data_IF_735160697210
#
_entry.id   IF_735160697210
#
_cell.length_a   1.000
_cell.length_b   1.000
_cell.length_c   1.000
_cell.angle_alpha   90.00
_cell.angle_beta   90.00
_cell.angle_gamma   90.00
#
_symmetry.space_group_name_H-M   'P 1'
#
loop_
_entity.id
_entity.type
_entity.pdbx_description
1 polymer ?
#
# COMPACT_ATOMS: atom_id res chain seq x y z
N UNK A 1 6.35 18.00 4.90
CA UNK A 1 5.37 17.55 3.97
C UNK A 1 4.45 16.70 4.56
N UNK A 2 2.80 16.10 4.18
CA UNK A 2 2.20 15.13 4.86
C UNK A 2 2.67 13.72 3.84
N UNK A 3 2.64 12.67 4.30
CA UNK A 3 3.24 11.83 3.39
C UNK A 3 1.51 10.98 3.68
N UNK A 4 0.93 10.25 3.36
CA UNK A 4 -0.01 8.95 3.28
C UNK A 4 0.00 7.99 2.80
N UNK A 5 -0.09 6.81 3.51
CA UNK A 5 0.65 5.73 3.34
C UNK A 5 -1.24 4.68 3.15
N UNK A 6 -0.78 3.81 1.84
CA UNK A 6 -1.70 2.64 1.97
C UNK A 6 -1.19 1.79 1.71
N UNK A 7 -1.80 0.24 3.16
CA UNK A 7 -1.12 -0.77 2.41
C UNK A 7 -1.88 -1.74 2.15
N UNK A 8 -2.13 -2.70 1.60
CA UNK A 8 -2.93 -3.87 1.14
C UNK A 8 -2.10 -4.75 -0.24
N UNK A 9 -2.81 -5.90 -0.21
CA UNK A 9 -2.53 -6.43 -1.53
C UNK A 9 -2.92 -5.71 -3.15
N UNK A 10 -3.85 -5.56 -3.05
CA UNK A 10 -4.78 -5.10 -4.43
C UNK A 10 -4.95 -6.04 -5.55
N UNK A 11 -5.04 -7.06 -5.00
CA UNK A 11 -5.12 -8.72 -6.11
C UNK A 11 -6.43 -9.03 -6.41
N UNK A 12 -7.41 -8.69 -7.62
CA UNK A 12 -6.95 -7.92 -8.67
C UNK A 12 -6.70 -6.57 -8.32
N UNK A 13 -6.25 -5.54 -8.54
CA UNK A 13 -6.60 -4.58 -8.86
C UNK A 13 -7.85 -3.87 -9.15
N UNK A 14 -8.60 -3.14 -8.84
CA UNK A 14 -9.85 -2.60 -9.87
C UNK A 14 -10.43 -1.41 -9.47
N UNK A 15 -10.90 -0.53 -10.10
CA UNK A 15 -11.61 0.88 -9.94
C UNK A 15 -11.98 1.27 -8.35
N UNK A 16 -12.43 0.11 -7.48
CA UNK A 16 -13.07 0.40 -6.29
C UNK A 16 -10.74 0.87 -5.45
N UNK A 17 -10.23 0.30 -5.56
CA UNK A 17 -8.92 0.30 -5.08
C UNK A 17 -8.36 2.18 -5.85
N UNK A 18 -8.68 2.41 -7.20
CA UNK A 18 -8.06 3.60 -7.59
C UNK A 18 -9.16 4.14 -7.23
N UNK A 19 -10.23 4.44 -6.55
CA UNK A 19 -10.63 5.45 -6.04
C UNK A 19 -10.20 5.68 -4.54
N UNK A 20 -10.76 4.40 -3.83
CA UNK A 20 -9.73 4.60 -2.54
C UNK A 20 -8.34 5.73 -2.58
N UNK A 21 -7.39 4.94 -3.71
CA UNK A 21 -6.15 5.60 -3.69
C UNK A 21 -6.69 7.12 -3.70
N UNK A 22 -7.09 7.91 -4.32
CA UNK A 22 -7.59 9.12 -4.78
C UNK A 22 -7.74 9.93 -3.87
N UNK A 23 -8.90 9.42 -2.81
CA UNK A 23 -9.54 9.77 -1.60
C UNK A 23 -7.75 9.77 -0.41
N UNK A 24 -7.03 8.40 -0.45
CA UNK A 24 -6.10 8.82 0.12
C UNK A 24 -5.17 10.11 0.05
N UNK A 25 -5.31 10.38 -1.15
CA UNK A 25 -4.11 10.92 -1.97
C UNK A 25 -4.08 12.69 -1.14
N UNK A 26 -5.86 12.59 -1.33
CA UNK A 26 -6.28 14.03 -0.75
C UNK A 26 -6.43 14.59 0.59
N UNK A 27 -5.45 13.58 1.35
CA UNK A 27 -5.48 14.04 2.42
C UNK A 27 -3.88 14.52 2.79
N UNK A 28 -3.04 14.56 2.08
CA UNK A 28 -1.74 15.01 2.32
C UNK A 28 -1.05 14.82 1.15
N UNK A 29 0.19 15.53 0.98
CA UNK A 29 0.96 16.15 -0.43
C UNK A 29 1.52 14.74 -1.15
N UNK A 30 1.70 13.21 -0.69
CA UNK A 30 2.39 12.96 -1.35
C UNK A 30 1.66 11.19 -0.94
N UNK A 31 1.24 10.31 -1.96
CA UNK A 31 0.69 8.68 -1.43
C UNK A 31 2.08 7.82 -1.83
N UNK A 32 2.09 7.03 -0.85
CA UNK A 32 3.00 5.93 -1.01
C UNK A 32 2.09 4.91 -0.64
N UNK A 33 2.32 3.20 -1.48
CA UNK A 33 1.62 2.24 -1.43
C UNK A 33 2.39 1.17 -0.89
N UNK A 34 2.28 0.67 0.30
CA UNK A 34 2.90 -0.21 0.53
C UNK A 34 2.26 -1.92 0.26
N UNK A 35 3.22 -2.25 -0.68
CA UNK A 35 2.24 -3.26 -1.48
C UNK A 35 2.48 -4.51 -0.84
N UNK A 36 1.87 -5.48 -0.40
CA UNK A 36 2.19 -7.01 0.48
C UNK A 36 2.41 -7.94 -1.13
N UNK A 37 3.32 -8.80 -0.15
CA UNK A 37 4.13 -9.42 -0.82
C UNK A 37 3.20 -10.86 -1.37
N UNK A 38 3.71 -11.44 -2.42
CA UNK A 38 2.89 -12.89 -3.52
C UNK A 38 2.87 -13.81 -1.89
N UNK A 39 3.47 -14.07 -1.11
CA UNK A 39 3.60 -14.85 -0.20
C UNK A 39 2.44 -14.84 0.99
N UNK A 40 2.33 -13.57 1.48
CA UNK A 40 1.44 -12.54 2.00
C UNK A 40 -0.10 -13.25 1.74
N UNK A 41 -0.26 -12.66 0.17
CA UNK A 41 -1.62 -12.99 -0.45
C UNK A 41 -1.73 -14.78 -0.49
N UNK A 42 -0.44 -15.65 -0.65
CA UNK A 42 -0.87 -16.71 -0.78
C UNK A 42 -1.63 -17.38 1.02
N UNK A 43 -0.99 -16.83 1.89
CA UNK A 43 -1.21 -17.10 2.79
C UNK A 43 -2.58 -16.65 3.31
N UNK A 44 -3.00 -15.60 2.94
CA UNK A 44 -4.39 -14.75 3.24
C UNK A 44 -5.26 -15.73 2.66
N UNK A 45 -5.03 -15.78 1.19
CA UNK A 45 -6.19 -16.27 0.16
C UNK A 45 -6.04 -17.71 -0.68
N UNK A 46 -4.70 -18.19 -0.39
CA UNK A 46 -4.24 -19.81 -0.77
C UNK A 46 -3.32 -19.27 -2.17
N UNK A 47 -3.61 -18.51 -2.93
CA UNK A 47 -2.57 -17.93 -4.14
C UNK A 47 -3.02 -16.73 -4.48
N UNK A 48 -2.28 -16.02 -5.18
CA UNK A 48 -2.15 -14.60 -5.84
C UNK A 48 -2.82 -14.63 -7.29
N UNK A 49 -3.31 -13.76 -7.71
CA UNK A 49 -4.34 -13.90 -8.60
C UNK A 49 -3.06 -13.31 -9.77
N UNK A 50 -2.22 -12.02 -9.16
CA UNK A 50 -1.95 -11.06 -10.19
C UNK A 50 -0.46 -11.13 -9.49
N UNK A 51 0.85 -11.71 -9.70
CA UNK A 51 2.42 -11.25 -9.48
C UNK A 51 2.74 -10.39 -8.68
N UNK A 52 3.20 -9.81 -7.67
CA UNK A 52 3.54 -8.71 -7.33
C UNK A 52 4.11 -7.66 -7.88
N UNK A 53 5.10 -8.51 -9.07
CA UNK A 53 5.45 -7.43 -10.22
C UNK A 53 4.85 -6.54 -10.95
N UNK A 54 3.56 -7.45 -11.03
CA UNK A 54 2.36 -6.92 -12.14
C UNK A 54 1.96 -6.12 -11.34
N UNK A 55 0.98 -6.11 -10.58
CA UNK A 55 0.83 -4.93 -9.25
C UNK A 55 1.64 -4.01 -9.09
N UNK A 56 2.66 -3.92 -9.21
CA UNK A 56 3.78 -3.06 -8.56
C UNK A 56 3.32 -2.06 -10.41
N UNK A 57 3.76 -2.32 -11.13
CA UNK A 57 3.58 -1.56 -12.25
C UNK A 57 2.14 -1.16 -12.39
N UNK A 58 1.67 -1.55 -12.98
CA UNK A 58 -0.15 -1.07 -12.75
C UNK A 58 -0.16 0.12 -11.33
N UNK A 59 0.46 -0.13 -10.43
CA UNK A 59 -0.08 0.57 -9.15
C UNK A 59 0.57 1.96 -9.49
N UNK A 60 2.05 1.80 -9.92
CA UNK A 60 2.97 2.88 -9.45
C UNK A 60 2.65 3.80 -10.84
N UNK A 61 1.78 3.53 -12.21
CA UNK A 61 1.77 4.22 -13.31
C UNK A 61 0.50 5.15 -13.16
N UNK A 62 -0.47 4.96 -11.80
CA UNK A 62 -1.51 5.71 -11.68
C UNK A 62 -0.59 6.96 -11.32
N UNK A 63 -1.34 8.51 -12.12
CA UNK A 63 -0.66 9.64 -11.80
C UNK A 63 -0.75 10.49 -10.15
N UNK A 64 -1.80 9.64 -9.58
CA UNK A 64 -1.87 10.26 -8.38
C UNK A 64 -1.22 8.98 -7.21
N UNK A 65 -0.47 8.41 -7.21
CA UNK A 65 0.41 7.58 -6.73
C UNK A 65 1.71 8.22 -6.67
N UNK A 66 2.87 8.75 -5.62
CA UNK A 66 3.92 8.87 -5.74
C UNK A 66 5.21 7.75 -5.65
N UNK A 67 4.54 7.07 -5.05
CA UNK A 67 5.57 5.64 -4.91
C UNK A 67 5.17 4.34 -4.31
N UNK A 68 5.33 3.27 -4.81
CA UNK A 68 5.26 2.09 -4.66
C UNK A 68 6.34 1.31 -3.92
N UNK A 69 6.18 0.85 -3.05
CA UNK A 69 7.34 0.06 -2.12
C UNK A 69 7.26 -1.62 -1.62
N UNK A 70 8.03 -2.22 -1.54
CA UNK A 70 7.76 -3.65 -1.02
C UNK A 70 8.56 -3.57 0.46
N UNK A 71 7.99 -4.53 1.00
CA UNK A 71 8.62 -4.64 2.51
C UNK A 71 8.23 -6.24 2.97
N UNK A 72 9.38 -6.33 3.94
CA UNK A 72 9.47 -7.87 4.39
C UNK A 72 7.68 -8.45 5.56
N UNK A 73 7.45 -9.39 5.13
CA UNK A 73 6.12 -10.09 5.85
C UNK A 73 6.85 -9.69 7.09
N UNK A 74 6.26 -9.85 8.63
CA UNK A 74 6.29 -10.03 9.42
C UNK A 74 5.68 -11.54 9.88
N UNK A 75 5.87 -12.13 11.24
CA UNK A 75 5.00 -13.51 11.76
C UNK A 75 3.44 -13.23 11.60
N UNK A 76 3.02 -11.74 11.93
CA UNK A 76 1.83 -11.61 12.10
C UNK A 76 1.09 -11.04 11.17
N UNK A 77 1.44 -11.14 9.42
CA UNK A 77 0.91 -10.56 8.55
C UNK A 77 0.49 -8.94 8.16
N UNK A 78 1.19 -8.21 9.41
CA UNK A 78 0.81 -6.69 9.63
C UNK A 78 1.62 -6.31 8.78
N UNK A 79 1.59 -4.86 8.46
CA UNK A 79 1.93 -3.45 7.29
C UNK A 79 3.64 -2.79 8.44
N UNK A 80 3.26 -2.79 9.72
CA UNK A 80 4.84 -2.56 10.30
C UNK A 80 5.98 -2.49 9.57
N UNK A 81 6.41 -3.39 9.24
CA UNK A 81 7.84 -3.56 8.51
C UNK A 81 7.31 -1.98 7.13
N UNK A 82 6.07 -2.48 6.92
CA UNK A 82 6.31 -1.54 5.82
C UNK A 82 6.51 0.13 6.03
N UNK A 83 5.69 0.28 7.44
CA UNK A 83 5.58 1.75 7.86
C UNK A 83 6.79 2.34 8.35
N UNK A 84 7.60 0.92 8.83
CA UNK A 84 8.93 1.37 9.14
C UNK A 84 9.92 2.02 8.56
N UNK A 85 9.56 1.30 7.23
CA UNK A 85 10.50 1.53 5.81
C UNK A 85 10.32 3.11 5.33
N UNK A 86 8.35 3.43 5.45
CA UNK A 86 8.51 4.50 4.79
C UNK A 86 9.20 5.87 5.63
N UNK A 87 8.74 5.11 7.31
CA UNK A 87 9.25 6.26 8.04
C UNK A 87 11.06 6.72 8.02
N UNK A 88 11.77 5.51 7.78
CA UNK A 88 12.96 5.88 7.17
C UNK A 88 13.44 6.56 5.90
N UNK A 89 12.51 6.36 4.96
CA UNK A 89 12.50 6.70 3.33
C UNK A 89 12.43 8.48 4.07
N UNK A 90 11.94 9.08 4.91
CA UNK A 90 10.81 10.42 4.60
C UNK A 90 10.62 10.47 6.33
N UNK A 91 12.31 10.91 7.00
CA UNK A 91 12.40 11.06 8.35
C UNK A 91 11.64 12.34 9.12
N UNK A 92 11.78 13.24 8.76
CA UNK A 92 11.51 14.57 8.87
C UNK A 92 9.81 14.80 8.36
N UNK A 93 9.23 14.15 7.75
CA UNK A 93 7.40 14.44 6.78
C UNK A 93 6.82 13.16 8.02
N UNK A 94 5.67 14.15 8.11
CA UNK A 94 4.41 13.49 9.09
C UNK A 94 4.45 12.71 7.96
N UNK A 95 3.48 11.38 8.90
CA UNK A 95 3.16 10.17 8.00
C UNK A 95 1.97 9.73 8.65
N UNK A 96 0.64 9.47 7.60
CA UNK A 96 -0.71 9.40 7.62
C UNK A 96 -0.67 8.02 7.63
N UNK A 97 -1.26 7.12 8.11
CA UNK A 97 -1.66 5.75 7.59
C UNK A 97 -2.79 6.13 7.43
N UNK A 98 -3.36 5.53 5.80
CA UNK A 98 -4.76 5.92 5.75
C UNK A 98 -5.04 4.34 5.79
N UNK A 99 -5.66 3.89 6.42
CA UNK A 99 -6.95 2.66 6.77
C UNK A 99 -8.04 3.11 5.70
N UNK A 100 -8.10 1.71 4.73
CA UNK A 100 -8.94 1.85 3.45
C UNK A 100 -10.68 1.56 4.19
N UNK A 101 -10.89 1.61 5.71
CA UNK A 101 -12.14 1.27 5.83
C UNK A 101 -12.89 0.48 5.97
N UNK A 102 -12.50 -0.76 6.35
CA UNK A 102 -13.10 -1.89 6.19
C UNK A 102 -13.55 -1.92 7.44
N UNK A 103 -13.26 -1.10 7.10
CA UNK A 103 -13.40 -1.15 8.43
C UNK A 103 -13.94 -1.50 9.27
N UNK A 104 -13.96 -1.36 8.97
CA UNK A 104 -14.54 -1.75 9.98
C UNK A 104 -14.35 -2.38 10.33
N UNK A 105 -14.67 -2.56 10.54
CA UNK A 105 -14.33 -3.22 10.57
C UNK A 105 -14.80 -3.27 11.37
#
# INVERSE_FOLDING_TARGET
MRIVVVSGGFDPIHSGHIAYFKAARSHGDKLVIALNSDAWLENKKGKAFMPFHERKIIIENLSFVDEVIDFEDDDHGSCIKGLEKIKSMYPNEEIIFANGGDRNK
#
